data_IF_236882397465
#
_entry.id   IF_236882397465
#
_cell.length_a   1.000
_cell.length_b   1.000
_cell.length_c   1.000
_cell.angle_alpha   90.00
_cell.angle_beta   90.00
_cell.angle_gamma   90.00
#
_symmetry.space_group_name_H-M   'P 1'
#
loop_
_entity.id
_entity.type
_entity.pdbx_description
1 polymer ?
#
# COMPACT_ATOMS: atom_id res chain seq x y z
N UNK A 1 -13.63 -19.54 -2.78
CA UNK A 1 -12.63 -19.27 -1.38
C UNK A 1 -13.19 -18.53 -0.04
N UNK A 2 -12.92 -19.09 1.18
CA UNK A 2 -13.47 -18.19 2.10
C UNK A 2 -12.27 -17.52 3.12
N UNK A 3 -12.90 -16.34 2.90
CA UNK A 3 -11.92 -14.87 3.87
C UNK A 3 -12.49 -14.83 4.98
N UNK A 4 -11.82 -15.29 6.36
CA UNK A 4 -12.36 -14.75 7.20
C UNK A 4 -11.37 -14.06 8.12
N UNK A 5 -11.44 -13.25 9.26
CA UNK A 5 -10.47 -12.72 10.09
C UNK A 5 -10.66 -13.36 11.44
N UNK A 6 -11.47 -14.51 12.00
CA UNK A 6 -11.17 -15.40 12.69
C UNK A 6 -9.90 -16.59 12.25
N UNK A 7 -9.24 -17.14 12.87
CA UNK A 7 -7.90 -18.28 12.67
C UNK A 7 -8.71 -19.46 12.48
N UNK A 8 -10.14 -19.54 12.46
CA UNK A 8 -10.86 -20.76 12.09
C UNK A 8 -12.13 -20.26 11.67
N UNK A 9 -12.84 -21.65 10.82
CA UNK A 9 -13.81 -21.58 9.84
C UNK A 9 -14.63 -22.34 10.36
N UNK A 10 -16.43 -21.77 11.07
CA UNK A 10 -16.96 -22.51 11.59
C UNK A 10 -17.55 -23.96 10.99
N UNK A 11 -17.31 -25.41 11.38
CA UNK A 11 -17.62 -26.58 10.88
C UNK A 11 -16.58 -27.05 9.76
N UNK A 12 -15.51 -26.77 9.76
CA UNK A 12 -14.62 -26.72 9.14
C UNK A 12 -13.04 -27.31 9.71
N UNK A 13 -12.46 -28.24 9.57
CA UNK A 13 -11.29 -28.26 10.07
C UNK A 13 -10.30 -27.78 9.24
N UNK A 14 -8.95 -27.48 9.78
CA UNK A 14 -7.86 -27.34 8.52
C UNK A 14 -6.32 -27.52 8.89
N UNK A 15 -6.57 -28.26 7.66
CA UNK A 15 -5.67 -29.58 7.42
C UNK A 15 -4.11 -29.25 7.31
N UNK A 16 -4.26 -28.22 6.08
CA UNK A 16 -2.45 -27.62 5.80
C UNK A 16 -2.58 -26.58 5.86
N UNK A 17 -1.50 -25.53 6.15
CA UNK A 17 -1.00 -23.61 5.96
C UNK A 17 -0.37 -23.54 5.03
N UNK A 18 -0.73 -23.12 3.66
CA UNK A 18 -0.23 -22.89 2.74
C UNK A 18 0.84 -22.18 2.71
N UNK A 19 0.92 -20.55 3.31
CA UNK A 19 1.95 -19.69 3.40
C UNK A 19 0.88 -18.51 3.87
N UNK A 20 1.25 -17.40 4.04
CA UNK A 20 0.79 -15.95 4.27
C UNK A 20 1.02 -15.23 2.96
N UNK A 21 -0.28 -14.96 2.73
CA UNK A 21 -0.46 -13.60 1.59
C UNK A 21 -0.74 -12.25 1.93
N UNK A 22 -0.11 -11.27 1.32
CA UNK A 22 -0.50 -10.16 1.59
C UNK A 22 -1.15 -9.26 0.69
N UNK A 23 -1.47 -8.17 1.12
CA UNK A 23 -2.54 -7.16 0.18
C UNK A 23 -2.42 -5.79 0.34
N UNK A 24 -1.85 -4.61 -0.35
CA UNK A 24 -2.16 -3.53 -0.65
C UNK A 24 -3.01 -2.64 -1.03
N UNK A 25 -3.93 -2.12 -0.48
CA UNK A 25 -4.55 -0.94 -1.41
C UNK A 25 -4.91 0.65 -1.50
N UNK A 26 -4.72 1.19 -1.92
CA UNK A 26 -4.29 2.96 -1.90
C UNK A 26 -6.02 3.78 -2.25
N UNK A 27 -6.70 4.17 -1.20
CA UNK A 27 -7.58 4.83 -1.13
C UNK A 27 -6.80 6.78 -1.49
N UNK A 28 -7.09 7.36 -2.51
CA UNK A 28 -6.87 9.01 -2.72
C UNK A 28 -7.90 9.58 -2.43
N UNK A 29 -8.15 10.18 -1.36
CA UNK A 29 -9.23 11.38 -1.16
C UNK A 29 -8.58 13.04 -1.73
N UNK A 30 -9.43 13.86 -1.94
CA UNK A 30 -9.35 14.95 -1.64
C UNK A 30 -9.94 15.27 -0.99
N UNK A 31 -10.11 16.79 0.26
CA UNK A 31 -10.93 17.24 1.03
C UNK A 31 -12.63 17.07 0.87
N UNK A 32 -13.02 15.80 0.93
CA UNK A 32 -14.26 15.21 0.86
C UNK A 32 -14.90 15.07 2.43
N UNK A 33 -16.04 15.07 2.09
CA UNK A 33 -17.09 14.48 3.19
C UNK A 33 -16.50 13.08 3.50
N UNK A 34 -16.70 12.85 4.94
CA UNK A 34 -16.46 11.48 5.81
C UNK A 34 -16.87 10.34 4.77
N UNK A 35 -18.12 10.77 3.86
CA UNK A 35 -18.98 9.51 3.48
C UNK A 35 -18.18 9.50 2.03
N UNK A 36 -17.42 10.17 1.68
CA UNK A 36 -17.18 10.34 0.38
C UNK A 36 -15.55 9.20 0.78
N UNK A 37 -14.89 9.27 1.79
CA UNK A 37 -13.50 9.18 2.21
C UNK A 37 -13.89 7.65 3.02
N UNK A 38 -15.02 7.48 3.56
CA UNK A 38 -15.02 6.10 3.96
C UNK A 38 -15.43 5.01 2.95
N UNK A 39 -16.15 5.55 1.68
CA UNK A 39 -16.08 4.97 0.49
C UNK A 39 -15.03 4.79 -0.38
N UNK A 40 -14.40 5.68 -0.50
CA UNK A 40 -13.12 5.18 -0.60
C UNK A 40 -11.91 3.99 -0.37
N UNK A 41 -12.16 4.55 1.32
CA UNK A 41 -11.38 3.17 1.77
C UNK A 41 -12.18 1.91 1.65
N UNK A 42 -13.40 1.59 1.75
CA UNK A 42 -13.87 0.47 1.34
C UNK A 42 -13.34 -0.31 0.04
N UNK A 43 -13.19 1.13 -1.06
CA UNK A 43 -12.71 0.69 -1.83
C UNK A 43 -11.58 -0.05 -2.42
N UNK A 44 -10.41 0.81 -1.60
CA UNK A 44 -9.10 0.85 -1.36
C UNK A 44 -8.70 -0.76 -0.42
N UNK A 45 -9.89 -1.58 0.56
CA UNK A 45 -9.65 -2.46 0.81
C UNK A 45 -10.13 -3.65 0.20
N UNK A 46 -11.30 -3.61 -0.84
CA UNK A 46 -11.34 -4.34 -2.02
C UNK A 46 -9.91 -4.38 -2.58
N UNK A 47 -9.54 -3.62 -3.13
CA UNK A 47 -8.08 -4.13 -3.95
C UNK A 47 -7.04 -4.32 -3.19
N UNK A 48 -7.11 -4.07 -1.88
CA UNK A 48 -6.56 -5.04 -1.14
C UNK A 48 -6.09 -6.59 -0.76
N UNK A 49 -7.52 -6.84 -1.23
CA UNK A 49 -7.86 -8.23 -1.21
C UNK A 49 -7.76 -9.13 -2.35
N UNK A 50 -7.55 -8.15 -3.33
CA UNK A 50 -7.03 -9.15 -4.53
C UNK A 50 -6.27 -9.61 -4.66
N UNK A 51 -5.03 -8.95 -4.87
CA UNK A 51 -3.55 -9.71 -4.85
C UNK A 51 -3.44 -10.82 -4.22
N UNK A 52 -3.84 -11.11 -2.55
CA UNK A 52 -3.66 -12.08 -1.82
C UNK A 52 -4.83 -13.24 -1.77
N UNK A 53 -5.99 -12.68 -2.62
CA UNK A 53 -6.99 -14.14 -3.23
C UNK A 53 -6.45 -14.85 -4.73
N UNK A 54 -5.49 -13.74 -5.27
CA UNK A 54 -5.05 -14.59 -6.38
C UNK A 54 -3.90 -15.02 -5.93
N UNK A 55 -2.88 -14.87 -5.17
CA UNK A 55 -1.84 -15.81 -4.41
C UNK A 55 -2.23 -17.04 -3.88
N UNK A 56 -3.78 -16.58 -3.29
CA UNK A 56 -3.91 -17.99 -2.50
C UNK A 56 -4.81 -19.14 -3.32
N UNK A 57 -5.30 -18.84 -4.50
CA UNK A 57 -5.85 -19.20 -5.76
C UNK A 57 -4.83 -19.90 -6.58
N UNK A 58 -3.13 -19.13 -6.49
CA UNK A 58 -2.33 -19.94 -7.47
C UNK A 58 -1.81 -21.08 -6.61
N UNK A 59 -1.80 -21.01 -5.09
CA UNK A 59 -1.64 -22.05 -4.26
C UNK A 59 -2.54 -23.00 -3.81
N UNK A 60 -3.53 -22.98 -4.77
CA UNK A 60 -4.54 -23.74 -4.21
C UNK A 60 -5.53 -23.65 -3.05
N UNK A 61 -5.67 -22.96 -2.70
CA UNK A 61 -6.21 -22.49 -1.01
C UNK A 61 -7.78 -22.27 -1.24
N UNK A 62 -8.38 -23.35 -0.01
CA UNK A 62 -9.66 -23.00 -0.41
C UNK A 62 -10.11 -21.77 0.63
N UNK A 63 -9.64 -21.35 1.48
CA UNK A 63 -9.91 -20.54 2.61
C UNK A 63 -8.50 -19.11 2.79
N UNK A 64 -8.66 -18.05 3.17
CA UNK A 64 -8.10 -17.74 4.00
C UNK A 64 -8.35 -17.67 4.94
N UNK A 65 -7.75 -17.28 6.42
CA UNK A 65 -7.88 -17.68 7.38
C UNK A 65 -6.79 -15.89 8.25
N UNK A 66 -7.32 -15.89 9.49
CA UNK A 66 -6.56 -14.50 10.42
C UNK A 66 -6.70 -13.46 9.32
N UNK A 67 -7.29 -12.83 9.05
CA UNK A 67 -6.91 -11.61 8.07
C UNK A 67 -7.25 -10.49 8.70
N UNK A 68 -6.11 -9.65 8.85
CA UNK A 68 -6.03 -8.42 9.66
C UNK A 68 -5.87 -7.33 8.48
N UNK A 69 -6.39 -6.04 8.96
CA UNK A 69 -6.31 -5.06 8.31
C UNK A 69 -6.04 -3.59 9.01
N UNK A 70 -4.84 -3.37 8.37
CA UNK A 70 -3.86 -2.03 9.23
C UNK A 70 -4.28 -0.76 8.18
N UNK A 71 -4.98 -0.07 8.35
CA UNK A 71 -5.31 1.10 7.89
C UNK A 71 -3.78 2.63 7.90
N UNK A 72 -3.00 2.41 7.43
CA UNK A 72 -2.12 3.38 7.70
C UNK A 72 -2.25 4.83 6.55
N UNK A 73 -2.34 5.74 7.71
CA UNK A 73 -2.63 7.15 6.43
C UNK A 73 -1.24 7.33 6.26
N UNK A 74 -0.94 7.07 4.86
CA UNK A 74 0.57 7.79 4.24
C UNK A 74 -0.15 9.25 4.43
N UNK A 75 1.45 10.25 4.72
CA UNK A 75 1.38 11.73 4.45
C UNK A 75 1.40 11.64 3.22
N UNK A 76 0.15 12.44 2.19
CA UNK A 76 0.62 13.01 0.89
C UNK A 76 1.90 13.65 1.17
N UNK A 77 3.00 13.57 0.10
CA UNK A 77 3.79 14.18 0.26
C UNK A 77 4.35 15.96 0.29
N UNK A 78 3.95 16.71 1.03
CA UNK A 78 3.95 17.62 1.29
C UNK A 78 4.80 18.45 -0.10
N UNK A 79 4.21 18.83 -0.73
CA UNK A 79 4.53 19.19 -1.90
C UNK A 79 5.65 19.73 -1.68
N UNK A 80 7.13 19.34 -1.41
CA UNK A 80 8.49 19.71 -2.12
C UNK A 80 7.51 20.99 -2.42
N UNK A 81 8.19 22.77 -1.83
CA UNK A 81 8.31 24.11 -2.47
C UNK A 81 8.92 23.88 -3.66
N UNK A 82 8.47 23.86 -4.56
CA UNK A 82 9.09 24.28 -5.53
C UNK A 82 9.61 25.54 -5.82
N UNK A 83 9.97 26.39 -4.88
CA UNK A 83 10.98 27.47 -5.15
C UNK A 83 12.24 27.64 -5.99
N UNK A 84 11.52 26.92 -7.17
CA UNK A 84 12.34 26.82 -8.04
C UNK A 84 11.82 27.57 -9.42
N UNK A 85 12.39 28.76 -9.21
CA UNK A 85 13.00 29.72 -10.68
C UNK A 85 12.57 31.17 -10.43
N UNK A 86 13.26 31.98 -11.37
CA UNK A 86 14.34 31.90 -11.88
C UNK A 86 15.26 33.36 -11.37
N UNK A 87 16.53 32.61 -11.72
CA UNK A 87 17.73 33.26 -11.91
C UNK A 87 18.68 33.32 -13.56
N UNK A 88 17.80 34.45 -13.89
CA UNK A 88 18.69 34.42 -15.63
C UNK A 88 20.00 34.86 -15.30
N UNK A 89 21.00 34.53 -16.66
CA UNK A 89 21.89 33.99 -16.62
C UNK A 89 23.50 34.40 -16.70
N UNK A 90 24.42 34.03 -16.23
CA UNK A 90 25.87 33.52 -17.12
C UNK A 90 26.89 32.69 -16.60
N UNK A 91 27.14 32.40 -17.98
CA UNK A 91 28.53 31.82 -17.83
C UNK A 91 28.99 30.78 -16.60
N UNK A 92 28.89 29.49 -16.46
CA UNK A 92 29.67 28.85 -16.21
C UNK A 92 29.25 27.07 -16.97
N UNK A 93 30.29 26.88 -17.36
CA UNK A 93 30.55 25.23 -17.98
C UNK A 93 30.51 24.24 -16.86
N UNK A 94 29.72 23.74 -16.17
CA UNK A 94 30.34 22.23 -15.47
C UNK A 94 28.33 21.79 -15.53
N UNK A 95 28.01 20.59 -15.11
CA UNK A 95 26.76 19.83 -15.12
C UNK A 95 26.95 19.77 -13.37
N UNK A 96 25.99 20.91 -12.77
CA UNK A 96 26.24 20.44 -11.26
C UNK A 96 24.88 21.03 -10.88
N UNK A 97 24.16 19.68 -10.68
CA UNK A 97 22.82 19.50 -10.27
C UNK A 97 21.87 18.06 -10.30
N UNK A 98 22.51 17.39 -9.92
CA UNK A 98 22.23 15.71 -9.55
C UNK A 98 21.12 16.04 -8.36
N UNK A 99 20.07 15.96 -8.92
CA UNK A 99 18.74 15.72 -7.67
C UNK A 99 19.53 14.44 -6.77
N UNK A 100 20.16 14.50 -5.81
CA UNK A 100 20.15 13.52 -5.10
C UNK A 100 19.03 13.32 -4.27
N UNK A 101 18.47 11.98 -4.20
CA UNK A 101 17.30 11.02 -3.64
C UNK A 101 18.15 11.27 -2.49
N UNK A 102 17.34 11.34 -1.53
CA UNK A 102 17.38 11.23 0.29
C UNK A 102 17.87 9.90 0.52
N UNK A 103 18.74 9.68 1.37
CA UNK A 103 19.22 7.93 1.69
C UNK A 103 17.89 7.80 2.04
N UNK A 104 18.21 6.62 1.71
CA UNK A 104 17.47 5.24 2.17
C UNK A 104 18.17 5.17 3.60
N UNK A 105 17.32 4.58 4.83
CA UNK A 105 17.65 4.47 6.19
C UNK A 105 17.96 2.52 5.79
N UNK A 106 19.23 2.24 5.69
CA UNK A 106 19.45 0.84 5.88
C UNK A 106 19.20 0.10 6.88
N UNK A 107 18.72 -0.38 7.43
CA UNK A 107 18.65 -1.68 8.36
C UNK A 107 18.67 -3.33 8.24
N UNK A 108 19.89 -3.18 8.43
CA UNK A 108 20.10 -4.68 8.39
C UNK A 108 20.99 -5.23 9.26
N UNK A 109 20.87 -6.23 10.08
CA UNK A 109 20.61 -6.83 10.74
C UNK A 109 20.97 -6.55 11.96
#
# INVERSE_FOLDING_TARGET
MIITTTDSVAGREIHEYLGVVTGTGYAYTLRSSEDKKAAAALKARGQALDMPREEAAGLRADAIIGLRGSPTPTPVPSGTSRSCSPGPPSGSSEPVGVCAAPPVPYTRP
#
